data_IF_451896710104
#
_entry.id   IF_451896710104
#
_cell.length_a   1.000
_cell.length_b   1.000
_cell.length_c   1.000
_cell.angle_alpha   90.00
_cell.angle_beta   90.00
_cell.angle_gamma   90.00
#
_symmetry.space_group_name_H-M   'P 1'
#
loop_
_entity.id
_entity.type
_entity.pdbx_description
1 polymer ?
#
# COMPACT_ATOMS: atom_id res chain seq x y z
N UNK A 1 10.96 12.78 7.48
CA UNK A 1 9.81 12.62 6.92
C UNK A 1 9.86 12.66 5.64
N UNK A 2 9.45 12.26 4.95
CA UNK A 2 9.68 12.25 2.85
C UNK A 2 8.48 12.87 3.11
N UNK A 3 9.19 14.20 1.88
CA UNK A 3 8.15 14.99 1.79
C UNK A 3 6.85 14.58 0.43
N UNK A 4 5.93 14.72 0.90
CA UNK A 4 4.20 13.80 -0.28
C UNK A 4 4.39 14.97 -1.35
N UNK A 5 5.53 16.34 -1.16
CA UNK A 5 4.40 16.97 -2.28
C UNK A 5 4.91 16.88 -3.46
N UNK A 6 5.50 16.24 -4.13
CA UNK A 6 5.90 15.65 -5.35
C UNK A 6 5.11 14.43 -6.37
N UNK A 7 4.16 14.17 -5.57
CA UNK A 7 3.23 12.94 -6.39
C UNK A 7 2.64 13.62 -7.72
N UNK A 8 3.44 14.36 -8.74
CA UNK A 8 2.52 15.04 -9.89
C UNK A 8 2.24 14.48 -11.00
N UNK A 9 3.20 13.28 -11.12
CA UNK A 9 2.87 12.58 -12.49
C UNK A 9 1.89 11.16 -12.55
N UNK A 10 1.93 11.10 -11.48
CA UNK A 10 1.08 9.53 -11.40
C UNK A 10 -0.71 10.17 -11.28
N UNK A 11 -1.30 9.55 -12.47
CA UNK A 11 -2.92 9.95 -12.18
C UNK A 11 -3.22 9.38 -11.06
N UNK A 12 -4.79 9.47 -11.02
CA UNK A 12 -5.67 9.34 -10.00
C UNK A 12 -5.63 7.61 -9.72
N UNK A 13 -5.88 7.06 -11.55
CA UNK A 13 -5.49 5.57 -11.06
C UNK A 13 -4.63 4.84 -10.59
N UNK A 14 -3.54 5.38 -10.99
CA UNK A 14 -1.83 4.92 -10.86
C UNK A 14 -1.42 4.94 -9.36
N UNK A 15 -2.30 6.44 -8.77
CA UNK A 15 -2.27 6.35 -7.25
C UNK A 15 -2.99 5.67 -6.42
N UNK A 16 -4.74 5.22 -7.24
CA UNK A 16 -5.19 4.34 -6.49
C UNK A 16 -4.36 2.84 -6.34
N UNK A 17 -4.07 2.61 -7.48
CA UNK A 17 -3.57 1.14 -7.85
C UNK A 17 -2.26 1.06 -6.64
N UNK A 18 -1.08 1.83 -6.32
CA UNK A 18 -0.32 1.86 -5.15
C UNK A 18 -0.86 1.99 -3.97
N UNK A 19 -2.00 2.80 -3.81
CA UNK A 19 -2.66 2.35 -2.38
C UNK A 19 -3.28 1.48 -1.75
N UNK A 20 -4.13 0.40 -2.89
CA UNK A 20 -4.79 -0.63 -3.05
C UNK A 20 -3.65 -1.74 -3.08
N UNK A 21 -2.88 -1.67 -4.03
CA UNK A 21 -1.68 -2.93 -3.76
C UNK A 21 -1.66 -3.55 -2.65
N UNK A 22 -0.93 -3.12 -1.37
CA UNK A 22 -1.05 -3.54 0.03
C UNK A 22 -1.95 -4.45 -0.06
N UNK A 23 -3.64 -3.67 0.11
CA UNK A 23 -4.19 -4.59 0.64
C UNK A 23 -4.72 -6.03 -0.62
N UNK A 24 -4.76 -5.74 -1.76
CA UNK A 24 -4.81 -6.76 -2.40
C UNK A 24 -3.95 -7.77 -2.07
N UNK A 25 -2.29 -8.15 -1.69
CA UNK A 25 -1.53 -8.83 -1.40
C UNK A 25 -1.71 -9.42 -0.58
N UNK A 26 -2.45 -8.85 0.97
CA UNK A 26 -2.29 -9.31 2.21
C UNK A 26 -4.10 -10.54 2.13
N UNK A 27 -5.04 -10.04 1.12
CA UNK A 27 -5.94 -10.86 1.00
C UNK A 27 -6.01 -11.99 0.21
N UNK A 28 -4.78 -12.18 -0.86
CA UNK A 28 -4.61 -13.15 -2.20
C UNK A 28 -3.56 -14.00 -0.93
N UNK A 29 -2.84 -13.51 -0.51
CA UNK A 29 -1.86 -14.22 -0.06
C UNK A 29 -1.62 -14.52 1.38
N UNK A 30 -0.06 -15.30 1.50
CA UNK A 30 0.08 -15.81 2.87
C UNK A 30 0.82 -13.93 3.39
N UNK A 31 0.51 -13.76 5.07
CA UNK A 31 0.88 -13.03 5.67
C UNK A 31 2.59 -12.79 5.79
N UNK A 32 3.16 -14.57 5.94
CA UNK A 32 4.45 -14.79 5.89
C UNK A 32 5.08 -14.23 4.65
N UNK A 33 4.79 -14.18 2.90
CA UNK A 33 4.93 -13.81 2.00
C UNK A 33 4.80 -12.49 2.01
N UNK A 34 4.27 -11.82 2.35
CA UNK A 34 3.32 -10.25 2.25
C UNK A 34 4.21 -9.41 1.79
N UNK A 35 5.57 -9.20 2.29
CA UNK A 35 6.28 -7.87 1.96
C UNK A 35 7.19 -8.23 0.31
N UNK A 36 7.20 -9.90 0.01
CA UNK A 36 7.90 -10.30 -0.86
C UNK A 36 7.24 -10.32 -1.87
N UNK A 37 6.04 -10.27 -1.83
CA UNK A 37 4.75 -10.75 -2.62
C UNK A 37 4.49 -9.05 -3.29
N UNK A 38 4.25 -8.20 -2.23
CA UNK A 38 4.45 -6.63 -2.43
C UNK A 38 5.19 -5.90 -2.88
N UNK A 39 6.75 -6.56 -2.78
CA UNK A 39 8.17 -6.08 -3.29
C UNK A 39 7.72 -6.63 -4.81
N UNK A 40 7.36 -7.52 -5.51
CA UNK A 40 7.45 -8.26 -6.55
C UNK A 40 6.37 -6.96 -7.16
N UNK A 41 5.26 -7.29 -6.42
CA UNK A 41 4.30 -6.29 -7.61
C UNK A 41 4.60 -4.90 -7.73
N UNK A 42 5.10 -3.91 -7.07
CA UNK A 42 5.82 -2.76 -7.06
C UNK A 42 6.85 -2.99 -8.22
N UNK A 43 7.42 -3.77 -8.13
CA UNK A 43 8.78 -3.67 -8.92
C UNK A 43 7.84 -4.13 -10.78
N UNK A 44 7.32 -5.02 -10.99
CA UNK A 44 6.68 -5.74 -11.99
C UNK A 44 5.96 -4.21 -12.60
N UNK A 45 5.05 -3.28 -11.73
CA UNK A 45 4.49 -2.13 -12.15
C UNK A 45 5.66 -1.05 -12.77
N UNK A 46 6.71 -0.88 -11.94
CA UNK A 46 7.86 0.08 -12.07
C UNK A 46 8.44 0.05 -13.33
N UNK A 47 8.48 -1.66 -13.90
CA UNK A 47 8.94 -2.07 -14.86
C UNK A 47 8.06 -1.82 -15.93
N UNK A 48 6.72 -2.05 -15.69
CA UNK A 48 5.89 -1.54 -16.89
C UNK A 48 6.40 -0.06 -17.20
N UNK A 49 6.34 0.63 -16.61
CA UNK A 49 6.23 2.30 -16.37
C UNK A 49 7.63 2.55 -17.51
N UNK A 50 8.94 1.49 -16.66
CA UNK A 50 10.28 1.95 -17.86
C UNK A 50 10.55 1.43 -19.21
N UNK A 51 9.33 0.43 -19.34
CA UNK A 51 8.95 -0.44 -20.77
C UNK A 51 8.60 0.79 -21.68
N UNK A 52 7.28 1.10 -21.32
CA UNK A 52 6.90 2.60 -21.50
C UNK A 52 7.93 3.89 -22.16
N UNK A 53 8.49 3.96 -21.29
CA UNK A 53 9.20 5.38 -21.06
C UNK A 53 9.19 6.31 -20.60
N UNK A 54 8.34 5.98 -19.27
CA UNK A 54 8.35 6.90 -18.04
C UNK A 54 9.16 6.76 -16.91
N UNK A 55 9.92 6.81 -17.58
CA UNK A 55 10.96 6.86 -15.62
C UNK A 55 10.89 7.27 -15.23
N UNK A 56 10.10 8.17 -15.10
CA UNK A 56 9.84 9.51 -13.67
C UNK A 56 8.51 8.77 -12.79
N UNK A 57 7.52 8.22 -13.62
CA UNK A 57 6.73 7.91 -13.01
C UNK A 57 7.04 6.49 -12.45
N UNK A 58 7.41 5.93 -12.71
CA UNK A 58 9.13 4.57 -12.05
C UNK A 58 8.90 5.05 -10.74
N UNK A 59 10.05 6.19 -10.71
CA UNK A 59 10.30 6.61 -9.49
C UNK A 59 9.58 6.83 -8.81
N UNK A 60 8.28 7.68 -9.22
CA UNK A 60 7.39 8.05 -8.32
C UNK A 60 6.46 6.75 -7.37
N UNK A 61 6.23 5.71 -8.60
CA UNK A 61 5.53 4.49 -8.20
C UNK A 61 6.46 4.24 -7.06
N UNK A 62 7.51 3.53 -7.09
CA UNK A 62 8.60 2.92 -6.12
C UNK A 62 8.60 4.02 -4.84
N UNK A 63 8.87 4.63 -4.91
CA UNK A 63 8.83 6.13 -3.65
C UNK A 63 7.06 5.72 -2.88
N UNK A 64 6.48 5.86 -3.84
CA UNK A 64 4.61 5.71 -3.25
C UNK A 64 4.66 4.07 -2.33
N UNK A 65 5.48 3.36 -2.04
CA UNK A 65 5.30 1.97 -1.79
C UNK A 65 5.41 2.05 -0.08
N UNK A 66 6.51 2.77 0.20
CA UNK A 66 6.59 3.21 2.04
C UNK A 66 5.56 3.74 2.18
N UNK A 67 5.00 4.95 1.92
CA UNK A 67 3.53 5.52 1.87
C UNK A 67 2.42 4.43 2.05
N UNK A 68 2.19 3.56 1.26
CA UNK A 68 1.40 2.99 0.58
C UNK A 68 1.29 1.79 1.92
N UNK A 69 2.48 1.06 2.47
CA UNK A 69 2.89 0.08 3.60
C UNK A 69 2.25 0.69 4.57
N UNK A 70 2.80 2.07 5.19
CA UNK A 70 2.16 3.12 6.37
C UNK A 70 1.10 2.92 6.58
N UNK A 71 -0.14 3.43 5.26
CA UNK A 71 -1.30 3.52 5.24
C UNK A 71 -1.95 2.44 5.79
N UNK A 72 -1.12 0.86 5.05
CA UNK A 72 -1.90 0.50 4.68
C UNK A 72 -1.85 -0.48 6.81
N UNK A 73 -0.25 -0.55 7.00
CA UNK A 73 -0.17 -0.65 8.84
C UNK A 73 -1.11 0.21 9.46
N UNK A 74 -1.14 1.05 9.41
CA UNK A 74 -2.05 2.48 10.19
C UNK A 74 -3.74 1.52 9.84
N UNK A 75 -4.22 1.48 9.07
CA UNK A 75 -5.81 0.95 9.03
C UNK A 75 -5.96 -0.57 9.55
N UNK A 76 -4.69 -1.63 9.30
CA UNK A 76 -4.82 -2.66 10.15
C UNK A 76 -5.09 -2.80 11.56
N UNK A 77 -3.95 -1.34 12.60
CA UNK A 77 -4.19 -1.52 13.55
C UNK A 77 -5.50 -0.95 13.87
N UNK A 78 -5.82 0.42 13.09
CA UNK A 78 -7.56 0.70 13.78
C UNK A 78 -7.95 -0.52 13.81
N UNK A 79 -8.44 -1.43 12.63
CA UNK A 79 -9.08 -2.78 12.62
C UNK A 79 -9.29 -3.36 14.01
N UNK A 80 -7.84 -3.73 14.12
CA UNK A 80 -7.50 -4.39 15.41
C UNK A 80 -8.34 -4.09 16.43
N UNK A 81 -8.11 -2.37 16.40
CA UNK A 81 -8.62 -1.23 18.04
C UNK A 81 -9.98 -1.45 17.65
N UNK A 82 -10.69 -0.98 16.80
CA UNK A 82 -12.47 -1.06 16.76
C UNK A 82 -12.86 -2.45 16.98
N UNK A 83 -11.76 -3.79 16.32
CA UNK A 83 -12.92 -5.28 17.19
C UNK A 83 -12.15 -5.54 18.31
N UNK A 84 -11.36 -4.52 19.15
CA UNK A 84 -11.17 -5.14 20.78
C UNK A 84 -12.09 -4.20 21.77
N UNK A 85 -12.44 -2.70 20.93
CA UNK A 85 -13.22 -1.74 21.55
C UNK A 85 -14.89 -2.70 21.68
N UNK A 86 -15.09 -3.43 20.34
CA UNK A 86 -16.50 -3.67 20.72
C UNK A 86 -16.87 -5.31 21.44
N UNK A 87 -15.03 -5.45 21.69
CA UNK A 87 -15.38 -6.73 22.44
C UNK A 87 -15.10 -6.21 24.01
N UNK A 88 -14.91 -5.43 23.89
CA UNK A 88 -14.84 -5.11 25.57
C UNK A 88 -16.13 -4.64 25.84
N UNK A 89 -16.99 -3.32 25.27
CA UNK A 89 -18.41 -3.18 25.42
C UNK A 89 -19.30 -4.10 25.34
N UNK A 90 -19.19 -5.17 24.55
CA UNK A 90 -19.88 -6.42 24.77
C UNK A 90 -19.83 -7.62 25.47
N UNK A 91 -18.88 -7.05 26.29
CA UNK A 91 -18.75 -7.67 27.75
C UNK A 91 -18.71 -7.58 29.12
N UNK A 92 -18.85 -6.16 28.86
CA UNK A 92 -19.82 -5.53 29.59
C UNK A 92 -21.22 -5.54 30.55
N UNK A 93 -21.93 -6.19 29.08
CA UNK A 93 -23.30 -6.61 29.26
C UNK A 93 -23.20 -7.52 30.03
#
# INVERSE_FOLDING_TARGET
MPKLNRIKLLNFKERLEAYTMPYYVFVTGSSWTFYKRLDKEFIKKTQEFERFGEIEKAKEFKELKAVAIRNFRLFTWAVVLIGFLIVILTSGD
#
